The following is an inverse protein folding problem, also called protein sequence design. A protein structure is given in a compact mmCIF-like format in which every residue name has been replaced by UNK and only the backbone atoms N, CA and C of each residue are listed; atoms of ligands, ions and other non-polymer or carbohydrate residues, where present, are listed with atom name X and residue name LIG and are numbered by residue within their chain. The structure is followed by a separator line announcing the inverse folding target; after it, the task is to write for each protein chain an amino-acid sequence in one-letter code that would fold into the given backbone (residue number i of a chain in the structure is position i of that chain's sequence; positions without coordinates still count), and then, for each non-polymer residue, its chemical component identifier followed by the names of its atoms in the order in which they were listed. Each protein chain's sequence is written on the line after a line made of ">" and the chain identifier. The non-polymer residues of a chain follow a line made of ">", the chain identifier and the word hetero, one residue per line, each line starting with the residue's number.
data_IF_842050365024
#
_entry.id   IF_842050365024
#
_cell.length_a   1.000
_cell.length_b   1.000
_cell.length_c   1.000
_cell.angle_alpha   90.00
_cell.angle_beta   90.00
_cell.angle_gamma   90.00
#
_symmetry.space_group_name_H-M   'P 1'
#
loop_
_entity.id
_entity.type
_entity.pdbx_description
1 polymer ?
#
# COMPACT_ATOMS: atom_id res chain seq x y z
N UNK A 1 56.16 45.00 -41.57
CA UNK A 1 56.89 43.57 -41.13
C UNK A 1 55.98 43.55 -39.88
N UNK A 2 55.52 42.36 -39.46
CA UNK A 2 54.81 42.48 -37.64
C UNK A 2 55.36 41.20 -37.57
N UNK A 3 56.03 41.10 -36.45
CA UNK A 3 56.59 39.62 -35.78
C UNK A 3 56.31 39.84 -34.37
N UNK A 4 55.07 38.47 -33.80
CA UNK A 4 54.46 38.82 -31.95
C UNK A 4 55.52 38.28 -31.68
N UNK A 5 55.42 38.74 -30.43
CA UNK A 5 55.82 38.01 -29.22
C UNK A 5 55.78 38.46 -28.29
N UNK A 6 55.44 38.08 -26.96
CA UNK A 6 55.53 38.25 -25.49
C UNK A 6 54.15 39.28 -25.14
N UNK A 7 53.53 39.14 -24.41
CA UNK A 7 52.95 39.46 -23.16
C UNK A 7 53.35 39.36 -22.04
N UNK A 8 53.69 40.25 -21.09
CA UNK A 8 54.12 40.14 -19.69
C UNK A 8 53.02 39.42 -18.73
N UNK A 9 52.98 39.03 -17.71
CA UNK A 9 52.20 38.42 -16.92
C UNK A 9 51.73 39.49 -15.35
N UNK A 10 50.44 40.26 -15.71
CA UNK A 10 50.04 41.15 -15.02
C UNK A 10 49.41 40.00 -13.94
N UNK A 11 49.21 40.17 -12.81
CA UNK A 11 48.54 39.10 -11.77
C UNK A 11 47.15 40.36 -11.97
N UNK A 12 45.87 39.36 -12.27
CA UNK A 12 44.50 39.41 -11.87
C UNK A 12 44.81 37.99 -11.00
N UNK A 13 44.83 37.75 -9.83
CA UNK A 13 43.63 36.85 -8.76
C UNK A 13 42.36 37.49 -8.51
N UNK A 14 41.69 37.32 -9.37
CA UNK A 14 39.89 36.46 -9.02
C UNK A 14 40.57 34.88 -9.50
N UNK A 15 41.07 34.14 -8.43
CA UNK A 15 40.99 33.21 -8.00
C UNK A 15 39.37 33.20 -7.06
N UNK A 16 38.33 33.21 -7.73
CA UNK A 16 36.87 32.71 -7.27
C UNK A 16 37.36 31.28 -7.39
N UNK A 17 37.58 30.80 -6.26
CA UNK A 17 37.68 29.46 -5.53
C UNK A 17 35.81 28.82 -5.86
N UNK A 18 36.14 27.89 -6.76
CA UNK A 18 34.85 27.21 -7.13
C UNK A 18 35.15 26.13 -5.68
N UNK A 19 34.12 26.11 -4.99
CA UNK A 19 34.15 25.48 -3.87
C UNK A 19 33.21 24.31 -4.05
N UNK A 20 34.15 22.79 -4.50
CA UNK A 20 33.59 21.73 -4.62
C UNK A 20 32.77 21.75 -3.83
N UNK A 21 31.01 22.65 -3.38
CA UNK A 21 30.40 21.38 -2.21
C UNK A 21 29.65 20.62 -2.45
N UNK A 22 30.45 19.44 -1.88
CA UNK A 22 29.37 18.23 -2.39
C UNK A 22 27.80 18.70 -2.78
N UNK A 23 26.92 18.55 -3.83
CA UNK A 23 25.85 18.75 -4.28
C UNK A 23 25.05 17.80 -2.99
N UNK A 24 24.80 17.75 -1.57
CA UNK A 24 24.58 17.09 -0.54
C UNK A 24 22.95 16.94 -1.17
N UNK A 25 21.94 16.12 -2.03
CA UNK A 25 20.30 15.95 -2.03
C UNK A 25 19.87 15.95 -1.08
N UNK A 26 18.87 17.37 -0.76
CA UNK A 26 18.54 17.36 0.28
C UNK A 26 17.40 16.04 0.51
N UNK A 27 17.18 15.71 1.84
CA UNK A 27 16.49 14.55 1.53
C UNK A 27 14.65 15.10 1.67
N UNK A 28 14.30 14.32 0.67
CA UNK A 28 12.75 14.90 0.29
C UNK A 28 11.59 14.11 1.25
N UNK A 29 11.02 15.31 2.16
CA UNK A 29 10.14 15.24 2.90
C UNK A 29 8.95 14.50 2.48
N UNK A 30 8.12 13.51 3.32
CA UNK A 30 6.85 13.27 3.11
C UNK A 30 5.99 14.57 2.42
N UNK A 31 5.92 15.15 3.07
CA UNK A 31 4.72 16.47 2.85
C UNK A 31 5.17 17.24 1.34
N UNK A 32 6.54 17.07 0.75
CA UNK A 32 6.85 17.35 -0.43
C UNK A 32 6.16 16.26 -1.45
N UNK A 33 5.56 15.32 -0.96
CA UNK A 33 5.23 14.28 -2.21
C UNK A 33 3.58 14.61 -1.99
N UNK A 34 3.10 16.07 -2.68
CA UNK A 34 2.26 16.04 -3.11
C UNK A 34 1.90 15.21 -5.19
N UNK A 35 1.44 14.14 -4.57
CA UNK A 35 0.32 12.91 -5.65
C UNK A 35 -0.28 14.15 -6.43
N UNK A 36 0.29 14.52 -7.56
CA UNK A 36 -0.28 15.26 -8.54
C UNK A 36 -1.06 14.13 -9.45
N UNK A 37 -2.31 13.45 -8.90
CA UNK A 37 -2.75 12.38 -9.73
C UNK A 37 -3.60 13.14 -10.89
N UNK A 38 -2.66 13.16 -12.19
CA UNK A 38 -3.84 13.86 -12.99
C UNK A 38 -4.37 12.40 -13.67
N UNK A 39 -5.70 12.82 -13.80
CA UNK A 39 -5.95 10.76 -14.57
C UNK A 39 -5.56 11.02 -15.86
N UNK A 40 -4.85 11.75 -16.54
CA UNK A 40 -4.42 11.66 -17.99
C UNK A 40 -3.00 11.51 -18.11
N UNK A 41 -2.50 11.53 -16.96
CA UNK A 41 -0.69 11.24 -16.90
C UNK A 41 -0.24 9.51 -17.07
N UNK A 42 -0.99 9.09 -18.12
CA UNK A 42 -0.75 7.51 -18.57
C UNK A 42 0.99 7.51 -18.51
N UNK A 43 1.30 7.06 -18.29
CA UNK A 43 3.09 6.45 -18.85
C UNK A 43 2.73 5.34 -19.99
N UNK A 44 3.09 6.24 -21.31
CA UNK A 44 2.99 5.25 -22.35
C UNK A 44 4.39 4.23 -22.13
N UNK A 45 3.73 2.80 -21.51
CA UNK A 45 4.55 1.55 -21.89
C UNK A 45 4.30 0.89 -22.99
N UNK A 46 5.46 0.81 -24.06
CA UNK A 46 5.28 -0.25 -25.12
C UNK A 46 6.08 -1.56 -24.33
N UNK A 47 5.51 -2.83 -24.76
CA UNK A 47 6.00 -3.76 -25.16
C UNK A 47 6.83 -4.84 -25.76
N UNK A 48 7.77 -5.47 -26.05
CA UNK A 48 8.38 -6.71 -27.13
C UNK A 48 7.24 -7.67 -27.39
N UNK A 49 6.41 -7.59 -28.06
CA UNK A 49 5.49 -8.83 -27.81
C UNK A 49 6.21 -9.95 -28.13
N UNK A 50 7.33 -9.98 -28.71
CA UNK A 50 8.19 -11.40 -29.12
C UNK A 50 8.48 -11.93 -27.59
N UNK A 51 9.13 -10.70 -26.84
CA UNK A 51 10.74 -11.31 -25.28
C UNK A 51 9.16 -10.97 -24.39
N UNK A 52 8.04 -10.11 -24.23
CA UNK A 52 7.19 -9.92 -23.21
C UNK A 52 7.79 -8.94 -22.18
N UNK A 53 9.37 -8.20 -22.89
CA UNK A 53 9.62 -7.12 -22.27
C UNK A 53 9.44 -5.71 -22.38
N UNK A 54 9.34 -4.86 -21.82
CA UNK A 54 9.04 -3.48 -21.79
C UNK A 54 10.14 -2.76 -21.92
N UNK A 55 10.11 -1.97 -23.56
CA UNK A 55 10.45 -1.37 -24.49
C UNK A 55 10.67 0.26 -23.80
N UNK A 56 11.82 0.45 -24.30
CA UNK A 56 12.35 2.47 -23.71
C UNK A 56 11.67 2.72 -22.46
N UNK A 57 12.30 4.22 -22.38
CA UNK A 57 12.22 5.30 -21.47
C UNK A 57 11.44 5.33 -20.48
N UNK A 58 10.75 3.89 -20.12
CA UNK A 58 9.95 3.85 -18.82
C UNK A 58 10.03 2.15 -18.63
N UNK A 59 11.27 1.64 -18.78
CA UNK A 59 11.25 0.50 -18.09
C UNK A 59 11.28 0.09 -16.87
N UNK A 60 12.34 1.20 -15.97
CA UNK A 60 12.75 0.76 -14.70
C UNK A 60 11.04 1.98 -14.07
N UNK A 61 10.26 2.71 -14.78
CA UNK A 61 9.71 3.18 -13.65
C UNK A 61 8.41 1.94 -13.68
N UNK A 62 8.29 1.19 -14.61
CA UNK A 62 7.30 -0.14 -15.17
C UNK A 62 7.46 -1.24 -13.95
N UNK A 63 9.09 -1.42 -13.92
CA UNK A 63 9.37 -2.30 -12.88
C UNK A 63 9.52 -2.28 -11.85
N UNK A 64 10.01 -0.82 -11.04
CA UNK A 64 9.40 -0.14 -9.79
C UNK A 64 8.28 -0.25 -8.98
N UNK A 65 7.28 0.40 -9.76
CA UNK A 65 5.91 0.06 -9.84
C UNK A 65 5.56 -1.48 -9.78
N UNK A 66 5.63 -2.45 -10.39
CA UNK A 66 5.54 -3.63 -10.63
C UNK A 66 5.86 -4.47 -9.09
N UNK A 67 7.27 -4.01 -8.88
CA UNK A 67 7.74 -4.69 -7.60
C UNK A 67 6.98 -3.77 -6.13
N UNK A 68 6.74 -2.85 -6.20
CA UNK A 68 6.29 -1.73 -5.45
C UNK A 68 4.43 -2.37 -5.55
N UNK A 69 3.78 -3.25 -6.53
CA UNK A 69 2.59 -3.65 -6.10
C UNK A 69 2.56 -4.76 -5.87
N UNK A 70 3.62 -5.72 -5.92
CA UNK A 70 3.97 -7.23 -5.31
C UNK A 70 4.19 -7.33 -3.83
N UNK A 71 5.09 -6.04 -3.62
CA UNK A 71 5.52 -6.17 -1.54
C UNK A 71 3.80 -5.89 -1.28
N UNK A 72 3.27 -4.34 -2.06
CA UNK A 72 2.00 -4.43 -1.26
C UNK A 72 1.11 -5.10 -0.77
N UNK A 73 1.24 -6.24 -2.15
CA UNK A 73 0.03 -7.23 -1.78
C UNK A 73 0.42 -8.13 -0.95
N UNK A 74 1.72 -8.84 -0.82
CA UNK A 74 2.10 -9.60 0.60
C UNK A 74 2.06 -8.69 1.89
N UNK A 75 2.62 -7.40 1.86
CA UNK A 75 1.74 -6.69 3.08
C UNK A 75 0.17 -7.10 3.40
N UNK A 76 -0.42 -6.45 2.52
CA UNK A 76 -1.93 -6.69 2.66
C UNK A 76 -2.16 -8.16 3.22
N UNK A 77 -1.31 -9.26 2.69
CA UNK A 77 -1.98 -10.66 2.62
C UNK A 77 -1.69 -10.96 4.58
N UNK A 78 -0.15 -10.40 4.93
CA UNK A 78 0.48 -10.71 6.38
C UNK A 78 -0.70 -10.40 7.36
N UNK A 79 -0.91 -8.62 6.95
CA UNK A 79 -1.80 -7.82 7.73
C UNK A 79 -3.07 -8.59 8.18
N UNK A 80 -4.20 -9.27 6.78
CA UNK A 80 -4.91 -9.95 6.98
C UNK A 80 -4.84 -10.85 7.61
N UNK A 81 -3.82 -12.00 7.75
CA UNK A 81 -3.95 -12.89 8.11
C UNK A 81 -3.16 -13.10 9.61
N UNK A 82 -2.38 -12.26 9.95
CA UNK A 82 -1.97 -12.18 11.45
C UNK A 82 -2.81 -11.19 12.30
N UNK A 83 -2.42 -9.96 11.86
CA UNK A 83 -2.92 -8.46 12.60
C UNK A 83 -4.64 -9.06 12.62
N UNK A 84 -5.31 -9.02 11.90
CA UNK A 84 -6.94 -8.44 11.80
C UNK A 84 -7.08 -9.63 12.74
N UNK A 85 -7.03 -10.64 12.74
CA UNK A 85 -7.81 -11.45 13.63
C UNK A 85 -7.35 -11.70 14.90
N UNK A 86 -6.30 -11.51 15.12
CA UNK A 86 -5.56 -11.02 16.31
C UNK A 86 -6.29 -9.83 17.20
N UNK A 87 -6.49 -8.79 16.71
CA UNK A 87 -7.43 -7.64 17.04
C UNK A 87 -8.70 -7.93 16.81
N UNK A 88 -9.31 -8.67 16.07
CA UNK A 88 -10.38 -8.69 15.85
C UNK A 88 -11.16 -9.90 17.20
N UNK A 89 -10.36 -11.17 17.49
CA UNK A 89 -10.44 -11.63 18.72
C UNK A 89 -10.21 -11.44 20.12
N UNK A 90 -9.05 -10.27 20.43
CA UNK A 90 -8.76 -9.69 21.38
C UNK A 90 -10.00 -8.74 21.51
N UNK A 91 -10.64 -7.81 20.94
CA UNK A 91 -11.88 -7.36 21.20
C UNK A 91 -12.96 -7.75 21.19
N UNK A 92 -13.32 -8.88 20.44
CA UNK A 92 -14.60 -9.44 20.90
C UNK A 92 -14.05 -10.48 21.97
N UNK A 93 -12.92 -10.91 22.83
CA UNK A 93 -12.98 -11.82 24.20
C UNK A 93 -13.13 -10.42 25.01
N UNK A 94 -12.60 -8.88 24.79
CA UNK A 94 -13.05 -7.79 25.48
C UNK A 94 -14.76 -8.02 26.12
N UNK A 95 -14.91 -7.72 24.50
CA UNK A 95 -16.66 -7.29 24.82
C UNK A 95 -17.17 -8.42 25.64
N UNK A 96 -16.80 -9.67 25.14
CA UNK A 96 -17.29 -11.04 25.94
C UNK A 96 -16.93 -10.74 27.58
N UNK A 97 -16.28 -10.53 27.96
CA UNK A 97 -16.27 -10.08 29.32
C UNK A 97 -17.19 -9.81 30.16
N UNK A 98 -16.81 -7.99 29.52
CA UNK A 98 -17.50 -6.90 29.88
C UNK A 98 -19.58 -7.43 29.85
N UNK A 99 -19.75 -7.56 28.86
CA UNK A 99 -21.53 -8.59 29.35
C UNK A 99 -21.26 -9.38 30.04
N UNK A 100 -20.57 -10.47 30.26
CA UNK A 100 -20.64 -11.95 31.69
C UNK A 100 -20.58 -10.58 32.70
N UNK A 101 -19.29 -9.76 32.97
CA UNK A 101 -19.56 -9.13 34.39
C UNK A 101 -20.98 -8.01 34.63
N UNK A 102 -21.42 -7.90 33.20
CA UNK A 102 -22.91 -6.97 33.32
C UNK A 102 -23.75 -8.20 33.67
N UNK A 103 -23.53 -9.21 33.79
CA UNK A 103 -24.81 -10.33 33.85
C UNK A 103 -25.90 -10.31 32.68
N UNK A 104 -25.21 -9.82 31.45
CA UNK A 104 -26.01 -10.08 30.16
C UNK A 104 -25.89 -11.62 29.13
N UNK A 105 -26.81 -11.69 28.82
CA UNK A 105 -26.00 -13.21 27.60
C UNK A 105 -26.35 -12.56 26.56
N UNK A 106 -25.38 -13.05 25.54
CA UNK A 106 -25.64 -12.85 23.90
C UNK A 106 -25.94 -14.25 23.32
N UNK A 107 -27.13 -14.43 23.39
CA UNK A 107 -28.09 -15.89 22.37
C UNK A 107 -27.57 -15.62 21.39
N UNK A 108 -26.53 -16.64 20.67
CA UNK A 108 -26.45 -16.44 19.54
C UNK A 108 -27.70 -17.23 18.48
N UNK A 109 -28.10 -17.05 17.59
CA UNK A 109 -29.10 -16.85 16.66
C UNK A 109 -29.67 -18.40 16.92
N UNK A 110 -31.26 -18.07 17.37
CA UNK A 110 -31.84 -19.57 17.89
C UNK A 110 -31.52 -20.71 17.15
N UNK A 111 -30.85 -21.71 17.94
CA UNK A 111 -30.50 -23.05 17.63
C UNK A 111 -32.13 -23.73 16.86
N UNK A 112 -32.54 -23.83 15.72
CA UNK A 112 -34.12 -24.00 15.58
C UNK A 112 -34.12 -25.70 16.40
N UNK A 113 -35.26 -25.31 16.86
CA UNK A 113 -35.79 -26.28 17.80
C UNK A 113 -35.94 -27.93 16.49
N UNK A 114 -35.92 -28.54 17.07
CA UNK A 114 -36.54 -30.39 16.65
C UNK A 114 -38.07 -30.30 16.61
N UNK A 115 -38.10 -30.83 15.10
CA UNK A 115 -39.96 -31.30 15.01
C UNK A 115 -40.02 -32.07 16.50
N UNK A 116 -41.21 -31.11 16.74
CA UNK A 116 -41.94 -32.27 17.90
C UNK A 116 -43.35 -32.85 16.79
N UNK A 117 -42.71 -34.25 17.15
CA UNK A 117 -43.25 -35.17 16.78
C UNK A 117 -45.07 -35.15 17.29
N UNK A 118 -45.95 -35.09 16.17
CA UNK A 118 -47.33 -34.43 16.22
C UNK A 118 -47.61 -35.96 17.07
N UNK A 119 -48.44 -36.09 18.09
CA UNK A 119 -48.71 -37.10 18.49
C UNK A 119 -49.94 -36.22 19.59
N UNK A 120 -51.20 -36.22 18.85
CA UNK A 120 -52.92 -36.87 19.65
C UNK A 120 -53.64 -37.29 18.76
N UNK A 121 -54.01 -38.15 19.56
CA UNK A 121 -55.45 -38.68 19.15
C UNK A 121 -56.58 -37.80 19.60
N UNK A 122 -57.26 -37.95 17.87
CA UNK A 122 -58.84 -37.56 17.81
C UNK A 122 -59.61 -38.54 17.47
N UNK A 123 -60.69 -39.08 18.23
CA UNK A 123 -61.60 -39.41 17.34
C UNK A 123 -62.29 -39.06 16.94
N UNK A 124 -63.51 -38.66 15.66
CA UNK A 124 -64.31 -38.80 15.30
C UNK A 124 -65.23 -39.63 14.80
N UNK A 125 -67.09 -39.67 15.01
CA UNK A 125 -67.66 -40.92 14.24
C UNK A 125 -68.05 -39.84 13.73
N UNK A 126 -68.59 -40.67 12.55
CA UNK A 126 -69.63 -39.75 11.29
C UNK A 126 -70.77 -39.73 11.74
N UNK A 127 -71.88 -38.55 11.33
CA UNK A 127 -72.96 -39.36 10.21
C UNK A 127 -72.38 -39.10 8.71
#
# INVERSE_FOLDING_TARGET
>A
MVDPSTPSPSESEDQSQSSTQPKCRRATRLTDLTISRSVDQRLPIQFDMSTGKVLRDNRARFTSFVTLLGISKVLRNEFKKELFPKLRDELLSEIKSEIASLGLTIQGPPKGAPPIGASTKGSCPLP
#
